data_IF_937632770140
#
_entry.id   IF_937632770140
#
_cell.length_a   1.000
_cell.length_b   1.000
_cell.length_c   1.000
_cell.angle_alpha   90.00
_cell.angle_beta   90.00
_cell.angle_gamma   90.00
#
_symmetry.space_group_name_H-M   'P 1'
#
loop_
_entity.id
_entity.type
_entity.pdbx_description
1 polymer ?
#
# COMPACT_ATOMS: atom_id res chain seq x y z
N UNK A 1 -6.21 1.89 15.10
CA UNK A 1 -7.74 2.40 15.49
C UNK A 1 -7.59 1.15 14.13
N UNK A 2 -8.99 0.26 14.38
CA UNK A 2 -9.43 -0.84 13.93
C UNK A 2 -9.59 -0.22 12.64
N UNK A 3 -8.84 -0.58 11.40
CA UNK A 3 -9.46 -0.87 9.83
C UNK A 3 -10.21 -1.41 10.07
N UNK A 4 -11.51 -0.99 8.93
CA UNK A 4 -12.48 -2.23 8.75
C UNK A 4 -11.86 -3.24 8.43
N UNK A 5 -12.80 -4.34 8.69
CA UNK A 5 -11.96 -6.09 8.20
C UNK A 5 -11.24 -6.42 7.18
N UNK A 6 -10.94 -5.70 5.68
CA UNK A 6 -10.16 -5.67 4.56
C UNK A 6 -9.48 -3.99 4.24
N UNK A 7 -9.02 -3.47 5.68
CA UNK A 7 -8.44 -2.27 5.15
C UNK A 7 -6.92 -1.88 5.78
N UNK A 8 -5.91 -1.52 5.19
CA UNK A 8 -4.55 -1.74 5.34
C UNK A 8 -4.17 -0.42 5.65
N UNK A 9 -3.38 0.62 6.30
CA UNK A 9 -2.84 2.13 6.31
C UNK A 9 -1.48 1.29 6.45
N UNK A 10 -0.51 2.14 4.86
CA UNK A 10 0.74 1.73 5.30
C UNK A 10 1.24 3.53 5.00
N UNK A 11 2.04 3.66 6.06
CA UNK A 11 2.54 4.82 6.48
C UNK A 11 3.87 5.18 6.03
N UNK A 12 3.96 6.16 5.06
CA UNK A 12 5.10 6.86 3.78
C UNK A 12 5.31 7.92 5.23
N UNK A 13 6.46 8.76 5.01
CA UNK A 13 7.17 9.94 5.53
C UNK A 13 6.30 11.03 5.75
N UNK A 14 5.98 11.76 6.57
CA UNK A 14 5.32 12.98 6.87
C UNK A 14 4.32 12.16 7.20
N UNK A 15 3.82 11.15 8.31
CA UNK A 15 2.37 10.94 8.21
C UNK A 15 1.56 10.64 6.84
N UNK A 16 1.89 10.45 6.25
CA UNK A 16 0.66 10.37 4.99
C UNK A 16 0.80 8.62 4.82
N UNK A 17 -0.35 8.33 5.19
CA UNK A 17 -0.52 7.37 5.02
C UNK A 17 -1.57 6.29 3.65
N UNK A 18 -1.28 5.41 2.94
CA UNK A 18 -1.71 5.11 1.90
C UNK A 18 -2.78 3.99 2.67
N UNK A 19 -4.30 4.17 2.78
CA UNK A 19 -5.40 3.36 2.56
C UNK A 19 -5.22 2.61 2.04
N UNK A 20 -5.53 0.96 2.11
CA UNK A 20 -5.77 -0.27 0.74
C UNK A 20 -6.64 -0.73 1.47
N UNK A 21 -7.46 -1.38 0.31
CA UNK A 21 -8.51 -2.38 0.40
C UNK A 21 -7.47 -3.83 0.05
N UNK A 22 -7.94 -4.39 1.28
CA UNK A 22 -7.30 -5.86 0.89
C UNK A 22 -7.94 -6.97 0.47
N UNK A 23 -7.53 -7.90 -0.53
CA UNK A 23 -8.64 -8.86 -0.40
C UNK A 23 -7.64 -10.17 -0.58
N UNK A 24 -7.79 -11.30 -0.83
CA UNK A 24 -7.22 -12.77 -0.77
C UNK A 24 -7.73 -13.12 -1.68
N UNK A 25 -7.32 -13.55 -2.90
CA UNK A 25 -7.85 -14.54 -4.21
C UNK A 25 -6.42 -15.44 -4.29
N UNK A 26 -6.62 -16.89 -3.63
CA UNK A 26 -5.61 -17.95 -3.83
C UNK A 26 -4.63 -17.24 -2.90
N UNK A 27 -3.37 -17.48 -3.94
CA UNK A 27 -1.69 -17.71 -3.36
C UNK A 27 -1.83 -15.78 -3.49
N UNK A 28 -2.73 -14.52 -3.85
CA UNK A 28 -2.49 -13.36 -4.01
C UNK A 28 -3.43 -12.76 -3.01
N UNK A 29 -2.55 -11.44 -2.31
CA UNK A 29 -3.23 -10.60 -1.76
C UNK A 29 -3.23 -9.15 -2.55
N UNK A 30 -4.44 -8.96 -2.83
CA UNK A 30 -4.57 -7.93 -3.76
C UNK A 30 -4.95 -6.07 -2.87
N UNK A 31 -4.20 -5.27 -2.93
CA UNK A 31 -4.26 -4.27 -2.23
C UNK A 31 -4.57 -3.03 -3.19
N UNK A 32 -6.49 -2.40 -2.71
CA UNK A 32 -6.41 -1.70 -3.76
C UNK A 32 -6.74 -0.24 -3.45
N UNK A 33 -6.62 0.69 -4.06
CA UNK A 33 -5.94 1.77 -3.93
C UNK A 33 -7.55 2.26 -3.23
N UNK A 34 -8.00 3.19 -1.64
CA UNK A 34 -8.79 3.49 -0.91
C UNK A 34 -8.89 4.60 -0.41
N UNK A 35 -7.89 5.72 -0.99
CA UNK A 35 -7.65 7.00 -0.34
C UNK A 35 -6.34 7.20 0.18
N UNK A 36 -6.03 8.35 0.47
CA UNK A 36 -4.96 8.84 1.29
C UNK A 36 -5.40 9.56 2.65
N UNK A 37 -4.47 9.44 3.87
CA UNK A 37 -4.89 10.13 4.95
C UNK A 37 -3.65 10.36 5.54
N UNK A 38 -3.56 11.70 6.24
CA UNK A 38 -2.52 11.89 7.34
C UNK A 38 -3.11 11.87 8.42
N UNK A 39 -2.28 11.42 9.32
CA UNK A 39 -2.22 11.13 10.76
C UNK A 39 -1.63 12.32 11.91
N UNK A 40 -2.39 12.86 12.48
CA UNK A 40 -2.02 13.95 13.43
C UNK A 40 -3.03 13.15 14.60
N UNK A 41 -2.01 12.67 15.53
CA UNK A 41 -1.72 12.42 16.87
C UNK A 41 -2.99 10.74 16.42
N UNK A 42 -3.80 11.12 17.02
CA UNK A 42 -4.90 10.20 16.72
C UNK A 42 -6.24 10.40 16.02
N UNK A 43 -6.07 11.81 15.66
CA UNK A 43 -6.88 11.85 14.32
C UNK A 43 -6.38 11.35 12.83
N UNK A 44 -7.16 10.94 11.85
CA UNK A 44 -7.23 10.29 10.04
C UNK A 44 -7.79 11.30 9.66
N UNK A 45 -7.09 12.23 8.82
CA UNK A 45 -7.60 13.46 8.03
C UNK A 45 -7.62 12.61 6.58
N UNK A 46 -8.81 12.63 5.91
CA UNK A 46 -8.99 12.17 4.32
C UNK A 46 -7.68 13.11 3.48
N UNK A 47 -7.00 12.98 2.73
CA UNK A 47 -6.21 13.70 1.72
C UNK A 47 -6.34 13.85 -0.24
N UNK A 48 -7.09 14.54 -0.76
CA UNK A 48 -6.79 14.51 -2.10
C UNK A 48 -5.94 14.37 -2.62
N UNK A 49 -4.72 14.34 -2.17
CA UNK A 49 -3.90 13.93 -2.95
C UNK A 49 -3.73 12.71 -3.99
N UNK A 50 -4.41 12.06 -3.80
CA UNK A 50 -4.98 11.32 -5.34
C UNK A 50 -4.66 11.94 -6.73
N UNK A 51 -5.43 13.12 -7.22
CA UNK A 51 -5.33 14.43 -8.14
C UNK A 51 -3.75 14.26 -8.18
N UNK A 52 -2.84 14.32 -7.32
CA UNK A 52 -1.32 14.55 -7.64
C UNK A 52 -0.61 13.47 -7.88
N UNK A 53 -0.46 12.67 -6.84
CA UNK A 53 0.33 11.20 -7.12
C UNK A 53 -0.60 10.03 -7.22
N UNK A 54 -1.76 10.20 -8.03
CA UNK A 54 -2.79 9.02 -8.28
C UNK A 54 -2.46 8.21 -7.73
N UNK A 55 -3.21 7.06 -7.96
CA UNK A 55 -3.79 5.68 -7.12
C UNK A 55 -3.00 4.85 -7.26
N UNK A 56 -2.52 4.23 -5.91
CA UNK A 56 -1.63 3.38 -5.65
C UNK A 56 -2.34 1.43 -5.52
N UNK A 57 -1.86 0.80 -6.36
CA UNK A 57 -2.47 -0.26 -6.33
C UNK A 57 -1.39 -1.53 -6.04
N UNK A 58 -1.48 -2.94 -5.32
CA UNK A 58 -0.10 -3.72 -5.34
C UNK A 58 -0.67 -4.85 -5.57
N UNK A 59 0.13 -6.15 -5.54
CA UNK A 59 -0.60 -7.11 -5.47
C UNK A 59 0.58 -8.16 -5.60
N UNK A 60 0.54 -8.84 -4.01
CA UNK A 60 1.50 -9.49 -2.86
C UNK A 60 1.08 -11.39 -3.21
N UNK A 61 2.07 -11.79 -2.95
CA UNK A 61 2.01 -13.34 -3.30
C UNK A 61 3.19 -14.12 -2.69
N UNK A 62 3.02 -14.73 -1.46
CA UNK A 62 3.75 -15.62 -0.98
C UNK A 62 4.60 -16.47 -1.47
N UNK A 63 5.52 -16.69 -1.85
CA UNK A 63 6.60 -17.47 -2.71
C UNK A 63 7.15 -18.47 -1.80
N UNK A 64 7.82 -17.90 -0.59
CA UNK A 64 7.81 -19.32 0.67
C UNK A 64 7.87 -18.53 1.84
N UNK A 65 8.27 -19.29 2.84
CA UNK A 65 7.82 -18.49 4.27
C UNK A 65 8.83 -17.17 4.35
N UNK A 66 9.66 -17.06 4.08
CA UNK A 66 10.80 -15.37 4.27
C UNK A 66 10.34 -14.72 2.53
N UNK A 67 9.57 -15.49 1.99
CA UNK A 67 10.03 -14.66 0.50
C UNK A 67 8.72 -14.26 -0.54
N UNK A 68 8.40 -13.29 -0.75
CA UNK A 68 7.37 -13.09 -1.59
C UNK A 68 7.67 -12.14 -2.83
N UNK A 69 6.76 -12.16 -3.53
CA UNK A 69 6.65 -11.13 -4.75
C UNK A 69 5.98 -9.74 -4.35
N UNK A 70 6.01 -8.74 -5.20
CA UNK A 70 5.27 -7.77 -4.95
C UNK A 70 5.26 -7.00 -6.45
N UNK A 71 4.35 -6.67 -6.39
CA UNK A 71 3.95 -5.52 -8.10
C UNK A 71 3.15 -4.35 -7.09
N UNK A 72 4.00 -3.15 -7.30
CA UNK A 72 3.25 -2.20 -7.25
C UNK A 72 2.84 -1.20 -8.38
N UNK A 73 1.80 -0.72 -8.57
CA UNK A 73 1.47 0.71 -9.95
C UNK A 73 1.14 1.29 -9.01
N UNK A 74 1.24 2.95 -9.16
CA UNK A 74 0.89 4.48 -9.41
C UNK A 74 0.52 4.67 -10.46
N UNK A 75 -1.20 5.08 -10.50
CA UNK A 75 -1.52 5.08 -11.40
C UNK A 75 -2.09 6.75 -11.73
N UNK A 76 -1.54 7.78 -11.95
CA UNK A 76 -2.39 9.31 -12.26
C UNK A 76 -3.33 9.41 -12.81
N UNK A 77 -4.18 10.03 -12.85
CA UNK A 77 -5.83 9.72 -13.59
C UNK A 77 -5.20 10.57 -15.30
N UNK A 78 -3.85 11.67 -15.27
CA UNK A 78 -3.90 12.04 -16.84
C UNK A 78 -3.00 11.46 -17.71
N UNK A 79 -2.09 10.87 -16.83
CA UNK A 79 -1.01 10.51 -16.87
C UNK A 79 -0.64 8.55 -17.47
N UNK A 80 -0.72 8.67 -16.69
CA UNK A 80 -1.17 6.79 -16.71
C UNK A 80 -0.21 6.50 -15.32
N UNK A 81 0.59 5.53 -15.58
CA UNK A 81 1.40 4.82 -14.67
C UNK A 81 2.87 5.92 -14.68
N UNK A 82 3.17 6.22 -13.23
CA UNK A 82 4.05 7.55 -12.92
C UNK A 82 4.65 6.79 -12.40
N UNK A 83 4.95 5.65 -11.56
CA UNK A 83 5.47 4.82 -10.83
C UNK A 83 5.15 3.01 -10.61
N UNK A 84 5.81 2.68 -11.09
CA UNK A 84 6.06 1.03 -10.51
C UNK A 84 6.82 0.59 -10.14
N UNK A 85 7.44 -0.74 -9.21
CA UNK A 85 7.94 -1.91 -8.94
C UNK A 85 7.19 -2.89 -9.12
N UNK A 86 8.32 -4.10 -9.32
CA UNK A 86 8.22 -5.52 -9.77
C UNK A 86 9.87 -5.93 -9.02
N UNK A 87 9.14 -6.86 -8.35
CA UNK A 87 10.07 -7.87 -7.56
C UNK A 87 9.75 -8.38 -6.60
N UNK A 88 11.05 -9.89 -5.82
CA UNK A 88 10.63 -10.65 -5.15
C UNK A 88 11.90 -10.14 -3.92
N UNK A 89 11.01 -10.35 -2.99
CA UNK A 89 11.60 -9.32 -1.70
C UNK A 89 11.72 -10.64 -0.70
N UNK A 90 12.84 -10.75 0.04
CA UNK A 90 13.30 -11.78 1.73
C UNK A 90 13.20 -10.32 2.18
N UNK A 91 12.26 -11.53 3.42
CA UNK A 91 11.78 -10.65 4.77
C UNK A 91 13.33 -11.15 5.33
N UNK A 92 13.95 -10.16 5.95
CA UNK A 92 15.02 -10.23 7.27
C UNK A 92 14.44 -9.74 8.19
N UNK A 93 14.66 -10.79 9.42
CA UNK A 93 14.83 -10.31 11.01
C UNK A 93 15.17 -8.93 10.51
N UNK A 94 14.26 -7.94 11.40
CA UNK A 94 14.83 -6.37 11.40
C UNK A 94 15.79 -6.33 12.41
N UNK A 95 17.08 -5.37 12.17
CA UNK A 95 17.87 -4.67 13.14
C UNK A 95 17.02 -3.80 13.69
N UNK A 96 17.22 -4.16 15.11
CA UNK A 96 16.72 -3.48 16.33
C UNK A 96 17.36 -2.11 16.25
N UNK A 97 16.79 -1.21 15.63
CA UNK A 97 17.14 0.36 16.15
C UNK A 97 16.28 0.92 17.09
#
# INVERSE_FOLDING_TARGET
MPVKKNIVIEYMRFNVGWRAKFSVKGDKLLMSHHGYVFRLFNIYIPLPIALILGKCNAVERQIAEDTFSMEMKLTHFLFGTIYEYQGTFKMIEGINE
#
